data_IF_407858886654
#
_entry.id   IF_407858886654
#
_cell.length_a   1.000
_cell.length_b   1.000
_cell.length_c   1.000
_cell.angle_alpha   90.00
_cell.angle_beta   90.00
_cell.angle_gamma   90.00
#
_symmetry.space_group_name_H-M   'P 1'
#
loop_
_entity.id
_entity.type
_entity.pdbx_description
1 polymer ?
#
# COMPACT_ATOMS: atom_id res chain seq x y z
N UNK A 1 -1.61 -5.73 21.59
CA UNK A 1 -1.40 -4.72 21.08
C UNK A 1 -1.05 -4.47 19.65
N UNK A 2 -1.41 -3.63 18.81
CA UNK A 2 -0.84 -3.86 17.55
C UNK A 2 0.30 -2.84 17.56
N UNK A 3 1.89 -2.79 16.96
CA UNK A 3 2.41 -2.13 16.45
C UNK A 3 2.54 -0.77 15.82
N UNK A 4 2.93 0.36 16.62
CA UNK A 4 2.65 1.75 15.87
C UNK A 4 2.84 1.60 14.35
N UNK A 5 3.84 0.99 13.90
CA UNK A 5 4.11 0.88 12.45
C UNK A 5 3.40 0.22 11.74
N UNK A 6 2.38 -0.61 11.99
CA UNK A 6 1.15 -1.28 11.68
C UNK A 6 0.16 -0.53 11.57
N UNK A 7 -0.09 0.36 12.26
CA UNK A 7 -1.41 0.91 12.15
C UNK A 7 -0.91 2.22 11.35
N UNK A 8 0.04 2.83 11.01
CA UNK A 8 0.21 3.94 10.18
C UNK A 8 0.23 3.26 8.45
N UNK A 9 0.44 1.77 8.81
CA UNK A 9 0.07 1.09 7.41
C UNK A 9 -1.11 1.08 7.07
N UNK A 10 -1.95 0.26 7.96
CA UNK A 10 -3.55 0.33 8.06
C UNK A 10 -3.77 1.45 7.27
N UNK A 11 -3.43 2.73 8.23
CA UNK A 11 -3.91 4.41 7.75
C UNK A 11 -3.65 4.31 6.55
N UNK A 12 -2.51 4.12 6.45
CA UNK A 12 -1.87 4.39 4.45
C UNK A 12 -3.13 3.63 3.54
N UNK A 13 -2.68 2.25 3.98
CA UNK A 13 -3.88 1.57 2.88
C UNK A 13 -5.50 1.96 2.99
N UNK A 14 -5.94 2.65 3.97
CA UNK A 14 -7.09 2.96 4.27
C UNK A 14 -7.91 4.28 3.58
N UNK A 15 -6.41 4.85 3.15
CA UNK A 15 -6.49 6.63 2.69
C UNK A 15 -6.22 6.07 0.94
N UNK A 16 -5.32 5.35 0.25
CA UNK A 16 -5.45 5.14 -0.77
C UNK A 16 -6.63 4.45 -1.10
N UNK A 17 -7.22 3.80 -0.34
CA UNK A 17 -8.52 2.99 -0.47
C UNK A 17 -9.56 4.22 -1.28
N UNK A 18 -9.63 5.05 0.16
CA UNK A 18 -10.44 6.61 -0.13
C UNK A 18 -10.41 7.19 -1.46
N UNK A 19 -8.71 7.15 -1.67
CA UNK A 19 -8.00 8.23 -2.78
C UNK A 19 -8.25 7.12 -4.35
N UNK A 20 -8.82 6.44 -4.88
CA UNK A 20 -8.85 5.09 -5.78
C UNK A 20 -10.29 5.60 -5.76
N UNK A 21 -11.37 5.49 -4.68
CA UNK A 21 -12.73 5.35 -4.80
C UNK A 21 -12.92 6.69 -5.09
N UNK A 22 -12.50 7.79 -4.86
CA UNK A 22 -12.89 9.15 -5.10
C UNK A 22 -12.40 9.85 -6.37
N UNK A 23 -11.95 9.58 -7.06
CA UNK A 23 -11.35 9.48 -8.59
C UNK A 23 -9.90 10.70 -8.51
N UNK A 24 -9.45 10.17 -7.56
CA UNK A 24 -8.14 10.37 -7.48
C UNK A 24 -7.74 11.75 -6.82
N UNK A 25 -8.09 12.74 -6.07
CA UNK A 25 -7.92 13.95 -5.63
C UNK A 25 -7.04 13.94 -4.86
N UNK A 26 -6.09 15.10 -4.54
CA UNK A 26 -4.81 15.10 -4.09
C UNK A 26 -5.10 14.08 -2.86
N UNK A 27 -3.78 13.59 -2.13
CA UNK A 27 -3.72 12.91 -0.86
C UNK A 27 -4.34 14.20 0.25
N UNK A 28 -3.61 15.16 0.81
CA UNK A 28 -3.97 16.22 1.29
C UNK A 28 -5.39 16.19 1.61
N UNK A 29 -6.23 16.15 0.55
CA UNK A 29 -7.74 16.54 0.12
C UNK A 29 -8.46 15.59 0.77
N UNK A 30 -7.75 13.70 0.56
CA UNK A 30 -8.39 12.94 1.30
C UNK A 30 -8.17 12.97 2.56
N UNK A 31 -6.88 12.78 3.12
CA UNK A 31 -6.78 12.93 4.22
C UNK A 31 -7.82 13.97 5.25
N UNK A 32 -7.79 15.19 5.14
CA UNK A 32 -9.15 16.38 4.98
C UNK A 32 -10.58 15.89 5.44
N UNK A 33 -10.94 14.88 4.14
CA UNK A 33 -12.41 14.62 3.91
C UNK A 33 -12.32 12.93 5.29
N UNK A 34 -12.01 12.38 5.26
CA UNK A 34 -11.74 11.27 6.14
C UNK A 34 -11.59 11.88 7.51
N UNK A 35 -11.14 12.79 8.04
CA UNK A 35 -10.50 12.98 9.54
C UNK A 35 -11.87 13.91 9.96
N UNK A 36 -12.43 14.53 9.25
CA UNK A 36 -14.02 15.48 9.01
C UNK A 36 -14.80 14.19 9.04
N UNK A 37 -15.43 13.31 8.43
CA UNK A 37 -15.90 11.98 8.31
C UNK A 37 -16.18 11.44 9.90
N UNK A 38 -14.68 11.31 10.73
CA UNK A 38 -14.64 10.99 11.84
C UNK A 38 -15.05 11.60 13.30
N UNK A 39 -15.54 12.91 12.78
CA UNK A 39 -15.76 13.86 13.35
C UNK A 39 -14.50 14.61 14.31
N UNK A 40 -13.53 14.29 13.44
CA UNK A 40 -11.82 14.94 13.82
C UNK A 40 -11.59 16.16 13.18
N UNK A 41 -10.90 16.85 14.16
CA UNK A 41 -10.24 17.98 13.25
C UNK A 41 -9.20 17.54 12.09
N UNK A 42 -8.50 18.19 11.16
CA UNK A 42 -7.79 17.71 10.23
C UNK A 42 -6.49 17.39 11.36
N UNK A 43 -5.90 16.27 11.47
CA UNK A 43 -4.57 16.22 12.19
C UNK A 43 -3.54 16.19 10.84
N UNK A 44 -2.63 16.75 11.24
CA UNK A 44 -1.18 16.82 10.54
C UNK A 44 -0.58 15.57 9.49
N UNK A 45 0.04 15.64 8.64
CA UNK A 45 0.70 15.11 8.11
C UNK A 45 1.29 13.66 8.91
N UNK A 46 0.65 12.77 8.90
CA UNK A 46 1.27 11.62 9.79
C UNK A 46 1.80 10.35 9.14
N UNK A 47 2.64 9.95 9.45
CA UNK A 47 3.06 8.55 8.86
C UNK A 47 2.54 7.90 8.11
N UNK A 48 1.24 7.44 8.33
CA UNK A 48 0.04 6.87 6.81
C UNK A 48 -0.01 7.54 6.10
N UNK A 49 -0.16 8.90 6.24
CA UNK A 49 -0.32 10.14 5.05
C UNK A 49 0.83 10.04 4.33
N UNK A 50 1.81 9.91 4.99
CA UNK A 50 3.03 10.16 4.26
C UNK A 50 3.27 8.87 2.98
N UNK A 51 3.54 7.90 3.76
CA UNK A 51 3.31 6.54 3.36
C UNK A 51 2.41 6.84 2.08
N UNK A 52 0.85 6.70 2.53
CA UNK A 52 0.33 7.05 1.06
C UNK A 52 0.41 8.27 0.12
N UNK A 53 0.89 9.15 0.31
CA UNK A 53 1.63 10.09 -0.30
C UNK A 53 2.51 9.65 -1.42
N UNK A 54 3.35 9.01 -0.52
CA UNK A 54 4.74 8.27 -1.51
C UNK A 54 3.86 6.91 -2.94
N UNK A 55 3.30 6.43 -2.01
CA UNK A 55 2.58 5.60 -3.11
C UNK A 55 1.70 6.46 -3.94
N UNK A 56 1.27 7.16 -4.06
CA UNK A 56 0.32 8.11 -4.56
C UNK A 56 1.81 8.78 -6.44
N UNK A 57 2.41 9.35 -5.40
CA UNK A 57 3.62 10.04 -6.18
C UNK A 57 4.26 8.79 -7.16
N UNK A 58 4.78 7.48 -6.86
CA UNK A 58 5.60 6.55 -7.16
C UNK A 58 4.22 5.88 -8.48
N UNK A 59 2.83 5.90 -8.74
CA UNK A 59 1.58 5.21 -9.16
C UNK A 59 1.94 4.57 -10.33
N UNK A 60 2.36 4.99 -11.34
CA UNK A 60 2.86 4.86 -12.79
C UNK A 60 4.07 3.85 -13.19
N UNK A 61 4.91 4.12 -12.25
CA UNK A 61 6.60 3.02 -11.77
C UNK A 61 5.69 1.85 -11.19
N UNK A 62 4.72 2.30 -9.85
CA UNK A 62 4.60 0.46 -9.48
C UNK A 62 3.60 -0.12 -10.18
N UNK A 63 2.74 0.58 -11.02
CA UNK A 63 2.00 -0.36 -11.41
C UNK A 63 2.59 -1.45 -12.56
N UNK A 64 3.84 -0.52 -13.07
CA UNK A 64 4.32 -1.26 -14.29
C UNK A 64 5.06 -2.11 -13.48
N UNK A 65 5.92 -2.32 -12.10
CA UNK A 65 6.65 -3.09 -11.78
C UNK A 65 5.78 -4.26 -11.18
N UNK A 66 4.57 -4.24 -10.41
CA UNK A 66 3.64 -5.08 -10.03
C UNK A 66 3.23 -5.55 -11.25
N UNK A 67 2.90 -5.15 -12.39
CA UNK A 67 2.75 -5.87 -13.78
C UNK A 67 3.23 -7.23 -14.56
N UNK A 68 4.66 -6.64 -14.26
CA UNK A 68 5.99 -6.89 -14.78
C UNK A 68 6.10 -8.51 -13.70
N UNK A 69 5.91 -8.37 -12.27
CA UNK A 69 6.07 -9.17 -11.59
C UNK A 69 4.83 -10.44 -11.55
N UNK A 70 3.64 -9.74 -11.85
CA UNK A 70 2.46 -10.53 -12.17
C UNK A 70 2.14 -11.39 -13.07
N UNK A 71 3.13 -11.79 -14.53
CA UNK A 71 3.10 -12.42 -15.30
C UNK A 71 2.47 -13.98 -15.35
N UNK A 72 2.33 -14.37 -13.76
CA UNK A 72 1.33 -15.48 -13.85
C UNK A 72 0.18 -15.41 -12.96
N UNK A 73 -0.11 -14.29 -12.87
CA UNK A 73 -1.82 -13.82 -11.68
C UNK A 73 -2.11 -12.91 -12.44
N UNK A 74 -3.29 -13.29 -13.26
CA UNK A 74 -4.23 -12.75 -13.71
C UNK A 74 -4.37 -11.05 -13.20
N UNK A 75 -4.17 -10.43 -14.14
CA UNK A 75 -3.99 -8.83 -12.80
C UNK A 75 -6.02 -8.09 -13.61
N UNK A 76 -6.88 -8.70 -14.10
CA UNK A 76 -8.15 -8.86 -14.22
C UNK A 76 -8.88 -8.89 -13.15
N UNK A 77 -8.14 -9.59 -12.48
CA UNK A 77 -8.87 -9.90 -10.87
C UNK A 77 -8.37 -9.59 -9.67
N UNK A 78 -7.08 -8.21 -9.48
CA UNK A 78 -6.61 -7.86 -8.01
C UNK A 78 -7.59 -6.87 -8.03
N UNK A 79 -7.96 -6.66 -6.96
CA UNK A 79 -8.76 -5.97 -6.01
C UNK A 79 -8.07 -4.58 -6.25
N UNK A 80 -9.21 -3.90 -5.79
CA UNK A 80 -8.48 -2.36 -5.64
C UNK A 80 -7.53 -2.39 -4.20
N UNK A 81 -7.84 -3.17 -3.06
CA UNK A 81 -6.95 -3.32 -1.46
C UNK A 81 -6.08 -4.24 -2.27
N UNK A 82 -5.55 -5.23 -2.35
CA UNK A 82 -4.69 -5.97 -3.23
C UNK A 82 -3.44 -4.52 -4.38
N UNK A 83 -4.36 -4.05 -4.91
CA UNK A 83 -3.06 -3.61 -5.59
C UNK A 83 -2.52 -1.98 -4.61
N UNK A 84 -3.57 -1.75 -4.32
CA UNK A 84 -3.13 -0.49 -2.77
C UNK A 84 -1.77 -0.72 -1.69
N UNK A 85 -2.10 -2.34 -1.19
CA UNK A 85 -1.02 -2.69 -0.74
C UNK A 85 0.29 -3.29 -1.41
N UNK A 86 0.41 -3.74 -2.43
CA UNK A 86 1.56 -3.63 -3.35
C UNK A 86 2.08 -2.23 -4.01
N UNK A 87 1.53 -1.27 -4.07
CA UNK A 87 2.00 0.22 -4.04
C UNK A 87 2.41 0.68 -2.94
N UNK A 88 1.82 0.53 -1.80
CA UNK A 88 2.36 1.19 -0.77
C UNK A 88 3.35 0.54 -0.37
N UNK A 89 3.50 -0.73 -0.28
CA UNK A 89 4.79 -2.01 -0.27
C UNK A 89 6.00 -1.52 -1.25
N UNK A 90 5.87 -1.28 -2.13
CA UNK A 90 6.79 -0.76 -3.07
C UNK A 90 7.33 0.55 -2.63
N UNK A 91 6.28 1.69 -2.01
CA UNK A 91 6.93 2.74 -1.92
C UNK A 91 7.62 2.90 -0.55
N UNK A 92 7.53 2.10 0.10
CA UNK A 92 8.81 1.70 1.53
C UNK A 92 9.39 1.27 1.38
N UNK A 93 9.79 0.16 0.05
CA UNK A 93 10.85 -0.71 -0.27
C UNK A 93 11.68 0.72 -0.80
N UNK A 94 11.26 1.29 -1.68
CA UNK A 94 12.06 2.19 -2.10
C UNK A 94 12.37 3.47 -1.61
N UNK A 95 11.33 3.77 -0.12
CA UNK A 95 12.18 4.89 1.16
C UNK A 95 13.38 4.11 1.54
N UNK A 96 13.80 2.85 1.59
CA UNK A 96 14.85 2.37 2.00
C UNK A 96 15.19 2.63 3.39
N UNK A 97 14.44 2.67 4.53
CA UNK A 97 14.68 3.06 5.52
C UNK A 97 13.76 1.39 6.09
N UNK A 98 13.30 0.80 6.18
CA UNK A 98 12.57 -0.69 6.72
C UNK A 98 13.30 -1.29 5.60
N UNK A 99 13.83 -2.62 6.40
CA UNK A 99 13.96 -3.90 5.79
C UNK A 99 13.36 -4.55 4.87
N UNK A 100 13.61 -5.26 3.61
CA UNK A 100 12.15 -5.55 2.89
C UNK A 100 11.63 -6.63 3.12
N UNK A 101 12.72 -7.64 4.00
CA UNK A 101 11.57 -8.73 4.66
C UNK A 101 10.44 -8.10 5.71
N UNK A 102 10.63 -6.99 6.16
CA UNK A 102 9.66 -6.35 6.87
C UNK A 102 8.73 -5.80 6.56
N UNK A 103 9.08 -5.16 4.89
CA UNK A 103 7.80 -4.16 4.27
C UNK A 103 6.72 -5.75 3.89
N UNK A 104 7.55 -6.78 2.98
CA UNK A 104 6.89 -7.96 2.41
C UNK A 104 6.28 -8.44 3.67
N UNK A 105 6.66 -8.93 4.88
CA UNK A 105 5.64 -9.49 5.77
C UNK A 105 4.74 -8.43 6.45
N UNK A 106 5.03 -6.99 6.75
CA UNK A 106 3.59 -6.08 7.07
C UNK A 106 2.94 -5.90 5.66
N UNK A 107 2.75 -6.06 4.51
CA UNK A 107 1.97 -6.08 3.68
C UNK A 107 1.37 -7.28 3.31
N UNK A 108 1.55 -8.41 3.35
CA UNK A 108 1.08 -9.76 3.81
C UNK A 108 0.35 -9.94 4.72
N UNK A 109 0.27 -8.71 6.07
CA UNK A 109 -0.44 -9.15 6.71
C UNK A 109 -1.69 -8.66 7.12
N UNK A 110 -1.32 -7.15 6.37
CA UNK A 110 -2.55 -6.28 5.75
C UNK A 110 -3.25 -6.92 4.90
N UNK A 111 -3.06 -7.67 3.53
CA UNK A 111 -3.68 -8.82 2.83
C UNK A 111 -4.45 -9.37 3.47
N UNK A 112 -3.92 -9.92 4.56
CA UNK A 112 -4.77 -10.70 5.74
C UNK A 112 -6.09 -10.20 6.76
N UNK A 113 -5.67 -9.36 6.53
CA UNK A 113 -7.14 -7.88 7.33
C UNK A 113 -8.03 -7.97 6.33
N UNK A 114 -7.60 -6.78 5.42
CA UNK A 114 -8.44 -6.62 4.48
C UNK A 114 -9.06 -7.02 3.13
N UNK A 115 -8.05 -7.95 2.47
CA UNK A 115 -8.77 -8.97 1.61
C UNK A 115 -8.87 -10.19 1.41
N UNK A 116 -9.18 -10.69 0.33
CA UNK A 116 -9.85 -11.84 0.36
C UNK A 116 -8.93 -12.87 0.90
N UNK A 117 -9.15 -14.78 0.86
CA UNK A 117 -7.95 -15.69 1.72
C UNK A 117 -6.82 -16.19 0.49
N UNK A 118 -7.16 -15.57 -0.99
CA UNK A 118 -6.00 -15.88 -1.58
C UNK A 118 -5.11 -14.65 -1.59
N UNK A 119 -5.32 -12.95 -1.50
CA UNK A 119 -4.50 -11.87 -1.47
C UNK A 119 -3.29 -12.30 -0.72
N UNK A 120 -2.97 -13.07 0.19
CA UNK A 120 -1.64 -12.91 1.13
C UNK A 120 -0.98 -13.54 0.14
N UNK A 121 -1.22 -14.71 -0.49
CA UNK A 121 -0.33 -15.22 -0.91
C UNK A 121 0.15 -14.40 -2.24
N UNK A 122 -0.65 -14.20 -2.99
CA UNK A 122 -0.67 -13.11 -3.91
C UNK A 122 0.14 -12.40 -3.59
N UNK A 123 -0.03 -11.30 -2.74
CA UNK A 123 1.10 -10.12 -2.45
C UNK A 123 2.17 -10.77 -1.63
N UNK A 124 2.88 -11.65 -1.39
CA UNK A 124 3.80 -12.43 -1.47
C UNK A 124 4.72 -12.29 -2.34
N UNK A 125 3.74 -13.45 -3.21
CA UNK A 125 4.44 -13.51 -4.49
C UNK A 125 4.82 -12.61 -5.57
N UNK A 126 4.36 -11.64 -5.72
CA UNK A 126 4.84 -10.18 -6.54
C UNK A 126 5.42 -9.94 -5.68
N UNK A 127 5.52 -9.53 -4.02
CA UNK A 127 6.73 -8.46 -4.04
C UNK A 127 8.07 -9.53 -3.80
N UNK A 128 8.03 -11.10 -3.53
CA UNK A 128 9.11 -11.27 -3.13
C UNK A 128 9.81 -11.69 -4.89
N UNK A 129 9.13 -11.50 -5.98
CA UNK A 129 9.50 -11.13 -8.04
C UNK A 129 10.41 -9.89 -7.34
N UNK A 130 9.68 -8.84 -7.25
CA UNK A 130 9.75 -7.65 -7.46
C UNK A 130 11.15 -7.07 -6.76
N UNK A 131 11.70 -7.84 -5.46
CA UNK A 131 12.43 -7.67 -4.63
C UNK A 131 13.63 -8.16 -5.02
N UNK A 132 13.46 -9.32 -5.32
CA UNK A 132 14.84 -10.51 -6.20
C UNK A 132 15.07 -9.34 -7.33
N UNK A 133 14.21 -9.00 -8.32
CA UNK A 133 14.77 -8.07 -9.53
C UNK A 133 15.78 -6.85 -9.02
N UNK A 134 14.81 -6.28 -8.06
CA UNK A 134 15.84 -4.96 -7.73
C UNK A 134 16.96 -5.30 -6.56
N UNK A 135 17.46 -6.65 -6.41
CA UNK A 135 18.86 -6.80 -5.79
C UNK A 135 18.69 -6.67 -4.02
N UNK A 136 17.48 -6.34 -3.45
CA UNK A 136 16.89 -5.85 -2.68
C UNK A 136 16.80 -7.39 -1.60
N UNK A 137 16.33 -8.52 -2.12
CA UNK A 137 16.63 -9.51 -1.32
C UNK A 137 17.32 -10.65 -2.20
#
# INVERSE_FOLDING_TARGET
>A
MQRPETKARARALQLLYAWDLSGRPSIETVVARLATSYGRAPAGFDRGADLAAKAVAGLPEFDIRVGAAAEHWRLERVGVVERNILRLALAELDEGETPPRVVIDEAVKLAHWFAGAKAPAFVNGVLDAVARESGAL
#
